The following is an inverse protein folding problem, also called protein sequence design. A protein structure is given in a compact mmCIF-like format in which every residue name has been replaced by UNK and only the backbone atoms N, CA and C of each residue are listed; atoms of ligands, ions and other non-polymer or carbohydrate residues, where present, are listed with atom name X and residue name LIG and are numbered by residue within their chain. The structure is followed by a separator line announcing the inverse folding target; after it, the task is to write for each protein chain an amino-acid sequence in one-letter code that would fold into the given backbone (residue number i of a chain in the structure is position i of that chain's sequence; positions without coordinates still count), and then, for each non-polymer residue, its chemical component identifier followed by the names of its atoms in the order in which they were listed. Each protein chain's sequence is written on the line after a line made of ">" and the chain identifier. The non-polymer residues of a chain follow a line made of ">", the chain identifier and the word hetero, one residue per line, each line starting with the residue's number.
data_IF_750994345034
#
_entry.id   IF_750994345034
#
_cell.length_a   1.000
_cell.length_b   1.000
_cell.length_c   1.000
_cell.angle_alpha   90.00
_cell.angle_beta   90.00
_cell.angle_gamma   90.00
#
_symmetry.space_group_name_H-M   'P 1'
#
loop_
_entity.id
_entity.type
_entity.pdbx_description
1 polymer ?
#
# COMPACT_ATOMS: atom_id res chain seq x y z
N UNK A 1 -4.48 -23.48 15.25
CA UNK A 1 -3.96 -21.90 15.32
C UNK A 1 -3.21 -21.59 16.48
N UNK A 2 -2.86 -21.90 17.41
CA UNK A 2 -2.06 -21.08 18.15
C UNK A 2 -0.29 -20.85 17.78
N UNK A 3 0.25 -20.08 17.40
CA UNK A 3 1.43 -20.14 17.86
C UNK A 3 2.65 -19.62 16.48
N UNK A 4 2.22 -18.99 15.51
CA UNK A 4 3.18 -19.30 14.39
C UNK A 4 3.28 -17.75 14.33
N UNK A 5 2.73 -16.76 15.34
CA UNK A 5 3.39 -15.30 15.53
C UNK A 5 4.21 -15.30 16.83
N UNK A 6 3.64 -16.60 17.23
CA UNK A 6 4.41 -16.76 18.94
C UNK A 6 6.17 -16.81 19.02
N UNK A 7 6.04 -17.77 17.78
CA UNK A 7 7.56 -18.57 17.83
C UNK A 7 8.33 -17.91 16.66
N UNK A 8 8.01 -16.26 16.16
CA UNK A 8 8.62 -15.26 15.49
C UNK A 8 9.96 -14.90 16.22
N UNK A 9 10.92 -15.59 16.18
CA UNK A 9 12.20 -14.96 17.03
C UNK A 9 12.61 -13.34 16.55
N UNK A 10 13.57 -12.44 17.26
CA UNK A 10 13.81 -11.58 17.06
C UNK A 10 14.65 -11.04 15.74
N UNK A 11 15.52 -12.09 15.08
CA UNK A 11 16.11 -11.99 13.68
C UNK A 11 14.67 -11.98 12.76
N UNK A 12 13.74 -12.71 12.66
CA UNK A 12 13.08 -12.58 11.57
C UNK A 12 11.80 -11.56 11.75
N UNK A 13 11.52 -10.83 13.08
CA UNK A 13 10.71 -9.90 13.00
C UNK A 13 11.47 -8.65 12.85
N UNK A 14 13.03 -8.23 13.16
CA UNK A 14 13.80 -7.87 11.99
C UNK A 14 14.32 -7.23 10.45
N UNK A 15 13.83 -8.96 10.07
CA UNK A 15 14.11 -9.23 8.88
C UNK A 15 12.07 -9.17 8.01
N UNK A 16 11.34 -8.78 8.51
CA UNK A 16 9.92 -8.19 8.69
C UNK A 16 9.86 -6.93 8.34
N UNK A 17 10.83 -6.08 9.35
CA UNK A 17 11.08 -4.92 9.36
C UNK A 17 11.55 -4.39 8.23
N UNK A 18 12.99 -4.76 7.72
CA UNK A 18 13.75 -4.71 6.85
C UNK A 18 12.57 -4.85 5.55
N UNK A 19 12.12 -5.66 5.41
CA UNK A 19 11.21 -5.87 3.96
C UNK A 19 10.01 -4.63 3.80
N UNK A 20 9.48 -4.69 5.27
CA UNK A 20 8.42 -3.37 5.06
C UNK A 20 9.37 -1.41 4.40
N UNK A 21 10.90 -1.63 5.17
CA UNK A 21 11.46 -0.48 5.15
C UNK A 21 11.42 -0.65 3.31
N UNK A 22 12.04 -1.44 3.02
CA UNK A 22 12.12 -1.70 1.72
C UNK A 22 11.26 -1.33 0.87
N UNK A 23 9.74 -2.04 0.91
CA UNK A 23 8.55 -1.31 0.24
C UNK A 23 8.34 -0.25 0.48
N UNK A 24 9.07 0.25 1.35
CA UNK A 24 8.21 1.71 2.04
C UNK A 24 9.79 2.36 0.81
N UNK A 25 10.57 2.25 1.42
CA UNK A 25 11.59 3.18 0.36
C UNK A 25 11.42 2.80 -1.67
N UNK A 26 10.89 2.16 -1.63
CA UNK A 26 10.53 1.59 -3.12
C UNK A 26 8.85 2.57 -3.40
N UNK A 27 8.25 2.54 -2.71
CA UNK A 27 6.65 3.06 -3.01
C UNK A 27 7.43 4.61 -2.72
N UNK A 28 8.04 5.22 -2.16
CA UNK A 28 8.86 7.18 -2.22
C UNK A 28 9.26 6.99 -3.10
N UNK A 29 10.13 6.14 -4.04
CA UNK A 29 10.69 6.54 -4.98
C UNK A 29 9.82 6.38 -6.39
N UNK A 30 8.78 5.52 -6.48
CA UNK A 30 7.98 5.14 -7.71
C UNK A 30 6.79 6.57 -7.33
N UNK A 31 6.52 6.79 -6.43
CA UNK A 31 5.91 8.04 -6.18
C UNK A 31 6.53 9.25 -6.34
N UNK A 32 7.93 9.61 -6.61
CA UNK A 32 8.66 10.89 -7.23
C UNK A 32 8.43 10.76 -8.38
N UNK A 33 8.28 9.77 -8.99
CA UNK A 33 7.80 9.28 -10.65
C UNK A 33 6.82 9.90 -11.38
N UNK A 34 5.20 10.48 -10.27
CA UNK A 34 4.23 10.32 -9.94
C UNK A 34 3.97 12.28 -10.46
N UNK A 35 3.59 12.70 -11.64
CA UNK A 35 3.09 14.44 -11.52
C UNK A 35 2.40 15.11 -10.91
N UNK A 36 3.01 16.13 -10.34
CA UNK A 36 1.96 16.57 -9.69
C UNK A 36 0.71 17.42 -10.55
N UNK A 37 -0.87 16.48 -9.53
CA UNK A 37 -2.09 16.64 -10.38
C UNK A 37 -2.43 18.37 -9.93
N UNK A 38 -2.52 19.19 -10.61
CA UNK A 38 -3.56 20.86 -10.44
C UNK A 38 -4.39 21.04 -9.53
N UNK A 39 -4.92 21.29 -8.74
CA UNK A 39 -5.88 21.80 -7.62
C UNK A 39 -6.50 20.82 -7.30
N UNK A 40 -6.28 20.82 -6.02
CA UNK A 40 -7.34 19.92 -5.13
C UNK A 40 -8.67 20.35 -4.79
N UNK A 41 -10.02 20.16 -5.65
CA UNK A 41 -11.13 20.44 -4.70
C UNK A 41 -11.04 20.53 -3.28
N UNK A 42 -10.51 19.71 -2.71
CA UNK A 42 -11.06 19.65 -1.04
C UNK A 42 -9.86 20.73 -0.35
N UNK A 43 -10.31 21.63 0.61
CA UNK A 43 -9.38 22.29 1.58
C UNK A 43 -8.33 21.21 2.12
N UNK A 44 -7.06 22.38 2.78
CA UNK A 44 -5.82 21.19 2.92
C UNK A 44 -6.73 20.94 4.58
N UNK A 45 -5.96 19.77 4.77
CA UNK A 45 -6.25 19.07 5.97
C UNK A 45 -4.97 19.62 7.11
N UNK A 46 -5.38 19.38 8.33
CA UNK A 46 -4.40 19.50 9.40
C UNK A 46 -2.53 19.17 9.53
N UNK A 47 -2.37 17.75 8.80
CA UNK A 47 -1.54 17.78 8.27
C UNK A 47 -0.65 18.18 7.01
N UNK A 48 -1.50 18.46 6.14
CA UNK A 48 -1.40 18.92 4.85
C UNK A 48 -0.54 20.69 5.67
N UNK A 49 -1.65 21.44 6.65
CA UNK A 49 -1.24 22.89 6.93
C UNK A 49 0.14 22.83 7.40
N UNK A 50 0.51 21.51 7.88
CA UNK A 50 1.63 21.55 9.24
C UNK A 50 2.87 20.96 8.43
N UNK A 51 2.97 20.95 7.19
CA UNK A 51 4.28 20.19 6.46
C UNK A 51 3.97 18.67 6.29
N UNK A 52 3.34 17.66 7.11
CA UNK A 52 3.55 16.71 7.61
C UNK A 52 3.10 15.59 6.40
N UNK A 53 3.07 15.70 5.46
CA UNK A 53 2.68 14.79 4.38
C UNK A 53 3.15 13.94 4.23
N UNK A 54 4.73 13.85 3.93
CA UNK A 54 5.86 13.17 3.72
C UNK A 54 5.98 12.33 4.64
N UNK A 55 6.39 12.87 5.90
CA UNK A 55 6.34 12.21 7.28
C UNK A 55 5.03 10.94 7.09
N UNK A 56 3.80 11.75 7.19
CA UNK A 56 2.56 10.37 7.92
C UNK A 56 2.68 9.90 6.71
N UNK A 57 2.81 10.10 5.71
CA UNK A 57 2.42 8.84 4.67
C UNK A 57 3.82 8.15 4.57
N UNK A 58 4.72 8.42 4.86
CA UNK A 58 5.79 7.33 5.20
C UNK A 58 5.76 6.44 6.52
N UNK A 59 5.27 7.00 7.58
CA UNK A 59 4.71 6.12 8.92
C UNK A 59 3.49 4.92 8.38
N UNK A 60 2.39 6.05 7.64
CA UNK A 60 1.28 4.94 6.96
C UNK A 60 1.80 3.73 5.78
N UNK A 61 2.82 3.82 5.27
CA UNK A 61 3.46 3.06 4.05
C UNK A 61 3.76 1.79 4.78
N UNK A 62 4.92 2.52 6.06
CA UNK A 62 5.56 1.18 6.55
C UNK A 62 4.67 0.71 7.51
N UNK A 63 3.67 0.92 8.52
CA UNK A 63 2.94 0.06 8.73
C UNK A 63 2.21 -0.83 7.87
N UNK A 64 1.80 -0.16 7.07
CA UNK A 64 0.91 -1.12 5.90
C UNK A 64 1.44 -2.25 5.17
N UNK A 65 2.99 -2.12 5.14
CA UNK A 65 4.03 -3.17 4.79
C UNK A 65 4.14 -4.10 5.37
N UNK A 66 4.72 -3.70 6.58
CA UNK A 66 4.87 -4.28 7.87
C UNK A 66 3.51 -5.91 7.88
N UNK A 67 2.27 -5.17 8.17
CA UNK A 67 1.12 -5.81 8.41
C UNK A 67 0.80 -6.51 7.66
N UNK A 68 1.11 -6.00 6.03
CA UNK A 68 1.14 -7.14 5.02
C UNK A 68 2.13 -8.22 5.11
N UNK A 69 3.23 -7.98 5.16
CA UNK A 69 4.47 -8.89 4.94
C UNK A 69 3.95 -9.92 7.15
N UNK A 70 3.77 -9.51 7.96
CA UNK A 70 2.89 -10.32 8.63
C UNK A 70 1.82 -11.41 8.32
N UNK A 71 0.57 -11.00 7.51
CA UNK A 71 -0.06 -11.35 7.04
C UNK A 71 0.24 -12.54 5.94
N UNK A 72 1.15 -12.31 5.21
CA UNK A 72 2.09 -13.28 4.40
C UNK A 72 2.82 -14.59 5.10
N UNK A 73 3.55 -14.04 6.14
CA UNK A 73 4.11 -15.41 6.97
C UNK A 73 2.94 -16.32 7.62
N UNK A 74 1.81 -15.64 8.11
CA UNK A 74 0.59 -16.31 8.74
C UNK A 74 0.15 -17.53 7.42
N UNK A 75 0.08 -16.54 6.34
CA UNK A 75 -0.72 -17.63 5.40
C UNK A 75 0.31 -18.21 4.51
N UNK A 76 1.38 -18.16 4.55
CA UNK A 76 2.38 -18.83 3.48
C UNK A 76 2.37 -20.36 4.10
N UNK A 77 2.07 -20.98 5.10
CA UNK A 77 2.09 -22.18 5.04
C UNK A 77 1.28 -22.57 4.36
N UNK A 78 -0.05 -22.67 4.08
CA UNK A 78 -1.54 -23.22 3.24
C UNK A 78 -1.19 -22.41 1.61
N UNK A 79 0.04 -21.91 1.38
CA UNK A 79 0.11 -21.64 -0.41
C UNK A 79 1.00 -22.72 -0.55
N UNK A 80 0.59 -22.97 -1.77
CA UNK A 80 0.95 -24.41 -2.51
C UNK A 80 2.36 -23.59 -3.25
N UNK A 81 3.31 -24.93 -3.17
CA UNK A 81 4.36 -24.45 -4.46
C UNK A 81 5.88 -24.13 -3.20
N UNK A 82 6.67 -23.43 -4.04
CA UNK A 82 8.36 -22.97 -3.27
C UNK A 82 8.05 -22.07 -2.89
N UNK A 83 9.23 -21.51 -2.21
CA UNK A 83 9.16 -20.07 -1.05
C UNK A 83 8.83 -18.78 -1.81
N UNK A 84 9.92 -19.33 -3.04
CA UNK A 84 9.68 -17.99 -4.58
C UNK A 84 8.51 -17.38 -4.98
N UNK A 85 8.06 -19.08 -4.93
CA UNK A 85 6.55 -19.03 -5.82
C UNK A 85 5.40 -18.97 -5.13
N UNK A 86 5.33 -18.89 -3.79
CA UNK A 86 4.47 -18.16 -2.75
C UNK A 86 4.82 -16.91 -2.87
N UNK A 87 5.92 -16.38 -2.31
CA UNK A 87 5.82 -14.81 -1.97
C UNK A 87 5.36 -14.37 -3.70
N UNK A 88 5.52 -14.71 -4.61
CA UNK A 88 5.12 -14.16 -5.93
C UNK A 88 3.78 -14.41 -6.21
N UNK A 89 2.89 -15.55 -5.61
CA UNK A 89 1.45 -15.88 -5.74
C UNK A 89 0.90 -14.83 -4.84
N UNK A 90 1.13 -14.57 -3.98
CA UNK A 90 0.94 -13.82 -2.65
C UNK A 90 0.83 -12.15 -3.18
N UNK A 91 1.82 -11.80 -3.62
CA UNK A 91 1.89 -10.33 -4.36
C UNK A 91 1.57 -9.87 -5.14
N UNK A 92 1.17 -11.28 -6.45
CA UNK A 92 0.24 -10.93 -7.56
C UNK A 92 -1.00 -10.70 -7.51
N UNK A 93 -1.87 -11.74 -6.55
CA UNK A 93 -2.94 -11.46 -6.05
C UNK A 93 -3.49 -10.75 -5.22
N UNK A 94 -2.43 -9.70 -4.33
CA UNK A 94 -2.83 -8.76 -3.81
C UNK A 94 -2.58 -7.34 -4.57
N UNK A 95 -1.75 -7.35 -5.64
CA UNK A 95 -1.58 -6.84 -6.83
C UNK A 95 -3.13 -6.31 -7.36
N UNK A 96 -3.39 -7.61 -7.76
CA UNK A 96 -4.83 -7.51 -8.28
C UNK A 96 -5.78 -6.96 -7.68
N UNK A 97 -5.86 -7.72 -6.79
CA UNK A 97 -7.12 -7.34 -5.56
C UNK A 97 -7.08 -5.83 -5.61
N UNK A 98 -5.88 -5.43 -5.74
CA UNK A 98 -5.58 -3.73 -4.94
C UNK A 98 -6.01 -2.72 -6.21
N UNK A 99 -5.94 -3.38 -7.50
CA UNK A 99 -6.24 -3.07 -8.31
C UNK A 99 -7.77 -2.70 -8.51
N UNK A 100 -8.55 -3.63 -7.97
CA UNK A 100 -10.02 -4.02 -8.18
C UNK A 100 -10.61 -2.91 -7.43
N UNK A 101 -9.97 -2.76 -6.14
CA UNK A 101 -10.36 -1.54 -5.46
C UNK A 101 -10.19 -0.77 -5.76
N UNK A 102 -9.58 -0.07 -6.13
CA UNK A 102 -9.33 1.59 -7.22
C UNK A 102 -10.14 1.83 -8.13
N UNK A 103 -10.47 0.42 -8.99
CA UNK A 103 -11.88 0.62 -9.71
C UNK A 103 -13.10 0.89 -8.96
N UNK A 104 -12.98 0.33 -7.69
CA UNK A 104 -14.34 0.57 -7.18
C UNK A 104 -15.11 2.42 -7.16
N UNK A 105 -16.14 2.82 -7.63
CA UNK A 105 -16.27 3.70 -7.85
C UNK A 105 -16.81 4.48 -6.20
N UNK A 106 -15.81 5.51 -6.17
CA UNK A 106 -16.35 6.42 -5.04
C UNK A 106 -17.58 6.54 -4.53
N UNK A 107 -18.45 7.00 -3.47
CA UNK A 107 -19.46 7.00 -3.28
C UNK A 107 -19.84 8.42 -3.47
N UNK A 108 -18.97 9.52 -3.15
CA UNK A 108 -18.85 11.14 -3.49
C UNK A 108 -18.80 11.49 -5.02
N UNK A 109 -18.35 10.35 -6.12
CA UNK A 109 -18.12 10.64 -7.54
C UNK A 109 -19.79 10.54 -8.36
N UNK A 110 -20.47 11.48 -8.40
CA UNK A 110 -22.11 11.48 -8.71
C UNK A 110 -22.47 11.16 -10.09
N UNK A 111 -21.40 10.55 -10.84
CA UNK A 111 -21.53 10.45 -12.55
C UNK A 111 -20.39 8.88 -12.35
N UNK A 112 -21.48 7.79 -13.39
CA UNK A 112 -20.93 6.71 -13.62
C UNK A 112 -20.24 7.37 -15.08
N UNK A 113 -19.37 7.88 -15.23
CA UNK A 113 -18.56 8.14 -16.39
C UNK A 113 -17.66 7.65 -16.45
N UNK A 114 -17.06 6.24 -17.63
CA UNK A 114 -15.91 5.89 -17.57
C UNK A 114 -14.20 6.30 -16.92
N UNK A 115 -14.22 7.40 -17.56
CA UNK A 115 -13.14 8.41 -17.37
C UNK A 115 -12.50 8.67 -15.94
N UNK A 116 -13.82 8.69 -14.72
CA UNK A 116 -13.66 8.90 -13.67
C UNK A 116 -13.08 7.72 -12.71
N UNK A 117 -13.66 6.49 -13.44
CA UNK A 117 -13.97 5.05 -12.78
C UNK A 117 -11.92 4.89 -13.21
N UNK A 118 -11.45 5.10 -14.13
CA UNK A 118 -9.82 5.32 -14.73
C UNK A 118 -9.62 6.47 -13.30
N UNK A 119 -10.22 7.19 -14.12
CA UNK A 119 -9.10 8.75 -12.77
C UNK A 119 -9.33 8.43 -11.24
N UNK A 120 -9.83 7.50 -10.90
CA UNK A 120 -9.02 7.27 -9.50
C UNK A 120 -8.12 6.39 -9.51
N UNK A 121 -7.43 4.87 -9.96
CA UNK A 121 -6.31 4.30 -10.07
C UNK A 121 -5.36 5.94 -10.12
N UNK A 122 -5.75 6.71 -11.23
CA UNK A 122 -4.75 7.31 -11.53
C UNK A 122 -4.57 8.24 -10.30
N UNK A 123 -5.81 8.40 -9.86
CA UNK A 123 -5.25 10.07 -8.78
C UNK A 123 -4.93 9.35 -7.80
N UNK A 124 -4.84 8.12 -7.08
CA UNK A 124 -4.70 7.67 -6.04
C UNK A 124 -2.81 7.19 -6.39
N UNK A 125 -2.44 7.19 -7.27
CA UNK A 125 -1.06 7.48 -8.01
C UNK A 125 -0.69 8.83 -7.29
N UNK A 126 -1.62 9.96 -8.07
CA UNK A 126 -1.37 11.23 -8.42
C UNK A 126 -1.57 12.63 -6.81
N UNK A 127 -2.14 11.83 -5.61
CA UNK A 127 -3.54 12.88 -5.05
C UNK A 127 -2.36 12.86 -3.29
N UNK A 128 -1.16 12.34 -3.41
CA UNK A 128 -0.07 12.42 -2.59
C UNK A 128 1.06 13.23 -2.35
N UNK A 129 0.71 14.58 -3.12
CA UNK A 129 1.61 15.57 -2.81
C UNK A 129 -0.07 16.94 -2.62
N UNK A 130 -0.27 17.24 -1.79
CA UNK A 130 -0.66 18.65 -1.11
C UNK A 130 -0.09 18.39 0.40
#
# INVERSE_FOLDING_TARGET
>A
MKSMLFEINKKRWLTLFLVALSATIFRLILQAFIPSSGSNPFPPSAIVKAGLLIPSFTIYALITYFLLAVVFVIIQGRLPGTKIKKGLMFGFLFCMMWCIYLFEPLPHVSSTSLTELFAYPIVDEYHLYF
#
